data_IF_284337633206
#
_entry.id   IF_284337633206
#
_cell.length_a   1.000
_cell.length_b   1.000
_cell.length_c   1.000
_cell.angle_alpha   90.00
_cell.angle_beta   90.00
_cell.angle_gamma   90.00
#
_symmetry.space_group_name_H-M   'P 1'
#
loop_
_entity.id
_entity.type
_entity.pdbx_description
1 polymer ?
#
# COMPACT_ATOMS: atom_id res chain seq x y z
N UNK A 1 -25.34 -31.15 19.11
CA UNK A 1 -25.44 -31.49 17.93
C UNK A 1 -25.21 -30.48 16.61
N UNK A 2 -24.25 -30.02 15.98
CA UNK A 2 -23.00 -30.49 15.82
C UNK A 2 -22.00 -28.74 15.58
N UNK A 3 -20.77 -28.71 16.02
CA UNK A 3 -20.28 -27.52 15.88
C UNK A 3 -19.36 -27.93 14.20
N UNK A 4 -19.41 -26.42 13.73
CA UNK A 4 -18.20 -25.96 12.89
C UNK A 4 -18.22 -24.54 13.28
N UNK A 5 -16.72 -24.40 13.76
CA UNK A 5 -16.16 -23.22 14.07
C UNK A 5 -16.04 -22.28 13.31
N UNK A 6 -16.80 -21.27 13.42
CA UNK A 6 -16.50 -19.74 12.96
C UNK A 6 -14.66 -19.51 12.69
N UNK A 7 -14.49 -20.10 11.85
CA UNK A 7 -13.14 -19.44 11.24
C UNK A 7 -13.11 -18.14 10.48
N UNK A 8 -12.79 -16.87 11.00
CA UNK A 8 -13.15 -15.66 10.63
C UNK A 8 -11.70 -15.20 9.60
N UNK A 9 -11.85 -16.64 8.85
CA UNK A 9 -10.95 -16.24 7.37
C UNK A 9 -11.29 -17.08 5.95
N UNK A 10 -12.33 -16.77 5.99
CA UNK A 10 -12.73 -16.77 4.68
C UNK A 10 -11.99 -16.07 3.43
N UNK A 11 -11.18 -16.32 2.91
CA UNK A 11 -11.25 -15.35 1.18
C UNK A 11 -9.64 -15.51 1.15
N UNK A 12 -9.65 -15.96 0.14
CA UNK A 12 -7.83 -15.93 -0.26
C UNK A 12 -7.55 -14.06 -0.76
N UNK A 13 -7.92 -13.29 -0.36
CA UNK A 13 -8.60 -11.84 -0.34
C UNK A 13 -7.16 -11.41 0.25
N UNK A 14 -7.00 -11.78 1.17
CA UNK A 14 -6.24 -11.08 1.85
C UNK A 14 -4.40 -10.80 0.82
N UNK A 15 -4.11 -11.39 0.07
CA UNK A 15 -2.90 -11.02 -1.10
C UNK A 15 -3.44 -10.20 -1.97
N UNK A 16 -4.75 -9.68 -2.31
CA UNK A 16 -4.89 -8.74 -3.01
C UNK A 16 -4.98 -7.06 -3.07
N UNK A 17 -4.07 -6.90 -1.63
CA UNK A 17 -3.34 -5.35 -1.84
C UNK A 17 -2.14 -4.84 -2.60
N UNK A 18 -1.80 -3.55 -3.13
CA UNK A 18 -1.31 -3.66 -3.94
C UNK A 18 0.35 -3.86 -3.07
N UNK A 19 0.53 -3.94 -1.73
CA UNK A 19 1.80 -4.88 -1.29
C UNK A 19 1.81 -6.24 -1.81
N UNK A 20 0.90 -7.14 -1.86
CA UNK A 20 1.02 -8.40 -2.56
C UNK A 20 1.44 -9.08 -3.53
N UNK A 21 0.40 -7.82 -4.42
CA UNK A 21 1.11 -7.75 -6.24
C UNK A 21 2.41 -7.24 -6.43
N UNK A 22 2.70 -6.60 -5.57
CA UNK A 22 4.18 -5.35 -5.47
C UNK A 22 5.00 -6.22 -5.52
N UNK A 23 4.81 -7.51 -4.01
CA UNK A 23 6.27 -8.53 -3.98
C UNK A 23 6.58 -9.45 -4.57
N UNK A 24 4.84 -9.81 -5.34
CA UNK A 24 5.33 -10.92 -5.98
C UNK A 24 5.52 -10.50 -7.30
N UNK A 25 5.54 -8.97 -8.19
CA UNK A 25 6.31 -8.76 -8.95
C UNK A 25 7.83 -8.34 -8.98
N UNK A 26 7.93 -8.16 -7.71
CA UNK A 26 9.24 -7.76 -7.29
C UNK A 26 10.50 -8.56 -7.10
N UNK A 27 9.57 -10.18 -6.54
CA UNK A 27 10.32 -12.11 -6.51
C UNK A 27 10.44 -12.23 -7.90
N UNK A 28 9.47 -11.33 -8.99
CA UNK A 28 9.52 -12.08 -10.24
C UNK A 28 11.17 -11.47 -11.16
N UNK A 29 10.86 -10.00 -11.11
CA UNK A 29 11.91 -9.75 -11.48
C UNK A 29 13.28 -9.95 -10.65
N UNK A 30 13.54 -10.63 -9.34
CA UNK A 30 14.58 -11.05 -8.89
C UNK A 30 15.05 -11.94 -9.37
N UNK A 31 14.18 -12.89 -9.95
CA UNK A 31 14.78 -14.26 -10.52
C UNK A 31 14.54 -14.43 -11.99
N UNK A 32 14.61 -13.22 -12.98
CA UNK A 32 14.22 -13.24 -14.28
C UNK A 32 13.22 -13.98 -14.86
N UNK A 33 12.37 -14.54 -14.34
CA UNK A 33 10.78 -15.67 -14.90
C UNK A 33 10.16 -14.68 -15.39
N UNK A 34 10.62 -13.31 -16.10
CA UNK A 34 9.73 -12.67 -17.18
C UNK A 34 9.71 -13.34 -18.36
N UNK A 35 10.29 -13.71 -18.66
CA UNK A 35 10.19 -15.16 -20.12
C UNK A 35 9.36 -16.24 -19.78
N UNK A 36 8.83 -16.29 -18.72
CA UNK A 36 8.33 -17.72 -18.84
C UNK A 36 6.82 -17.52 -18.58
N UNK A 37 6.76 -16.08 -17.49
CA UNK A 37 5.08 -15.80 -17.24
C UNK A 37 4.27 -14.51 -17.95
N UNK A 38 4.15 -14.73 -19.33
CA UNK A 38 3.93 -13.94 -20.39
C UNK A 38 2.54 -13.60 -20.01
N UNK A 39 2.08 -12.26 -20.06
CA UNK A 39 1.03 -11.66 -19.15
C UNK A 39 0.91 -11.45 -17.47
N UNK A 40 1.37 -11.79 -16.58
CA UNK A 40 1.20 -11.87 -15.46
C UNK A 40 2.14 -10.21 -15.06
N UNK A 41 3.39 -10.15 -15.25
CA UNK A 41 3.94 -8.48 -15.24
C UNK A 41 2.99 -7.35 -15.81
N UNK A 42 1.74 -7.22 -16.85
CA UNK A 42 1.24 -6.77 -17.64
C UNK A 42 -0.10 -6.99 -16.36
N UNK A 43 -0.87 -7.16 -16.40
CA UNK A 43 -1.84 -7.46 -15.57
C UNK A 43 -1.69 -6.86 -13.60
N UNK A 44 -0.12 -7.37 -13.26
CA UNK A 44 0.15 -7.03 -11.80
C UNK A 44 0.41 -5.17 -12.20
N UNK A 45 1.66 -5.03 -13.09
CA UNK A 45 1.21 -3.55 -12.80
C UNK A 45 -0.39 -2.55 -13.25
N UNK A 46 -1.06 -3.29 -13.82
CA UNK A 46 -2.05 -2.80 -14.25
C UNK A 46 -3.41 -2.99 -12.51
N UNK A 47 -2.95 -3.95 -12.03
CA UNK A 47 -3.76 -4.06 -10.97
C UNK A 47 -3.36 -2.60 -10.00
N UNK A 48 -2.04 -2.50 -9.29
CA UNK A 48 -1.51 -1.95 -9.06
C UNK A 48 -1.92 -0.41 -9.10
N UNK A 49 -1.64 0.24 -10.17
CA UNK A 49 -2.61 1.11 -11.17
C UNK A 49 -3.51 1.82 -10.39
N UNK A 50 -4.36 0.25 -10.49
CA UNK A 50 -6.04 0.43 -10.60
C UNK A 50 -6.23 0.76 -8.80
N UNK A 51 -4.95 0.27 -7.44
CA UNK A 51 -5.84 0.06 -6.36
C UNK A 51 -5.19 1.30 -5.98
N UNK A 52 -4.17 2.28 -6.42
CA UNK A 52 -3.71 3.43 -6.08
C UNK A 52 -5.45 4.40 -5.53
N UNK A 53 -5.03 4.73 -4.18
CA UNK A 53 -6.17 6.12 -3.80
C UNK A 53 -6.17 7.41 -4.55
N UNK A 54 -7.39 7.79 -5.02
CA UNK A 54 -7.17 8.77 -5.99
C UNK A 54 -7.51 9.61 -5.35
N UNK A 55 -8.21 9.90 -4.19
CA UNK A 55 -8.68 10.92 -3.71
C UNK A 55 -8.88 11.27 -2.82
N UNK A 56 -8.87 11.79 -1.31
CA UNK A 56 -8.54 11.79 -0.33
C UNK A 56 -10.07 11.21 0.63
N UNK A 57 -10.24 11.12 1.59
CA UNK A 57 -12.19 11.20 1.91
C UNK A 57 -12.94 11.89 2.00
N UNK A 58 -13.92 12.08 1.47
CA UNK A 58 -15.07 13.13 0.79
C UNK A 58 -15.42 13.86 2.29
N UNK A 59 -15.57 14.82 2.07
CA UNK A 59 -15.70 16.23 3.42
C UNK A 59 -14.36 16.60 3.81
N UNK A 60 -14.55 17.21 5.34
CA UNK A 60 -13.36 17.38 6.24
C UNK A 60 -12.75 16.30 6.80
N UNK A 61 -11.95 15.73 6.31
CA UNK A 61 -11.10 14.72 6.61
C UNK A 61 -10.00 14.62 7.70
N UNK A 62 -9.78 15.77 7.77
CA UNK A 62 -8.86 16.35 8.99
C UNK A 62 -9.58 16.53 10.14
N UNK A 63 -11.18 17.14 10.36
CA UNK A 63 -12.19 16.85 11.25
C UNK A 63 -12.50 15.27 11.89
N UNK A 64 -12.09 14.48 10.93
CA UNK A 64 -12.37 13.38 11.20
C UNK A 64 -11.28 12.40 11.67
N UNK A 65 -10.18 12.98 12.04
CA UNK A 65 -9.32 12.15 12.47
C UNK A 65 -8.47 11.36 11.59
N UNK A 66 -8.35 11.66 9.94
CA UNK A 66 -7.84 11.28 8.93
C UNK A 66 -6.46 11.79 8.54
N UNK A 67 -5.42 11.26 8.36
CA UNK A 67 -4.40 11.55 7.34
C UNK A 67 -4.63 11.50 5.85
N UNK A 68 -3.86 11.82 5.51
CA UNK A 68 -4.03 12.41 3.59
C UNK A 68 -3.83 10.90 3.04
N UNK A 69 -4.75 10.20 2.31
CA UNK A 69 -5.12 9.25 1.64
C UNK A 69 -4.48 9.43 0.06
N UNK A 70 -5.21 10.83 -0.35
CA UNK A 70 -4.58 10.94 -2.11
C UNK A 70 -3.07 10.17 -2.65
N UNK A 71 -2.92 9.53 -3.40
CA UNK A 71 -1.73 9.21 -3.79
C UNK A 71 -0.98 7.75 -3.36
N UNK A 72 -1.92 7.06 -2.09
CA UNK A 72 -1.58 5.77 -1.42
C UNK A 72 -2.19 4.83 -1.55
N UNK A 73 -1.68 3.88 -0.95
CA UNK A 73 -1.79 1.93 -1.32
C UNK A 73 -2.40 1.45 -0.01
N UNK A 74 -3.80 1.38 0.15
CA UNK A 74 -4.03 0.47 1.21
C UNK A 74 -3.66 -1.43 1.47
N UNK A 75 -3.98 -1.55 2.88
CA UNK A 75 -3.92 -2.75 3.00
C UNK A 75 -4.99 -4.11 2.31
N UNK A 76 -5.71 -3.31 1.62
CA UNK A 76 -6.57 -4.10 1.05
C UNK A 76 -7.28 -3.26 -0.40
N UNK A 77 -8.07 -2.82 -0.39
CA UNK A 77 -8.53 -2.39 -1.71
C UNK A 77 -8.36 -0.77 -1.58
N UNK A 78 -8.93 0.11 -2.58
CA UNK A 78 -8.83 0.94 -2.43
C UNK A 78 -10.09 2.04 -1.94
N UNK A 79 -11.05 1.53 -1.87
CA UNK A 79 -12.40 1.74 -1.59
C UNK A 79 -12.15 1.90 0.12
N UNK A 80 -11.52 0.97 0.84
CA UNK A 80 -10.94 0.84 2.05
C UNK A 80 -10.53 2.66 2.51
N UNK A 81 -9.65 2.96 1.20
CA UNK A 81 -9.08 4.62 1.73
C UNK A 81 -8.39 4.76 2.73
N UNK A 82 -7.43 3.96 3.55
CA UNK A 82 -6.61 4.11 4.84
C UNK A 82 -5.47 3.95 4.04
N UNK A 83 -4.56 4.58 4.44
CA UNK A 83 -3.41 4.72 3.91
C UNK A 83 -2.55 4.15 4.47
N UNK A 84 -1.53 2.79 3.55
CA UNK A 84 0.11 3.12 5.10
C UNK A 84 1.03 2.97 4.49
N UNK A 85 2.11 3.78 5.12
CA UNK A 85 3.17 3.59 4.78
C UNK A 85 4.00 2.64 3.53
N UNK A 86 3.99 1.66 4.28
CA UNK A 86 4.55 0.21 4.10
C UNK A 86 3.87 -0.23 2.30
N UNK A 87 3.11 -0.46 2.83
CA UNK A 87 2.17 -0.77 1.30
C UNK A 87 1.91 0.66 0.51
N UNK A 88 2.76 1.94 0.24
CA UNK A 88 2.52 2.87 -0.18
C UNK A 88 3.81 2.70 -1.17
N UNK A 89 4.99 2.42 0.54
CA UNK A 89 6.41 2.56 -0.52
C UNK A 89 6.69 1.52 -1.16
N UNK A 90 6.13 0.37 -0.98
CA UNK A 90 6.15 -1.13 -1.85
C UNK A 90 5.49 -1.08 -3.13
N UNK A 91 4.54 -0.65 -3.11
CA UNK A 91 3.70 -0.85 -4.40
C UNK A 91 4.52 0.74 -5.12
N UNK A 92 4.95 1.46 -4.76
CA UNK A 92 5.70 2.86 -5.59
C UNK A 92 6.75 1.96 -6.14
N UNK A 93 7.41 1.36 -4.96
CA UNK A 93 8.74 0.89 -5.21
C UNK A 93 8.35 0.04 -6.79
N UNK A 94 7.83 -0.73 -6.50
CA UNK A 94 6.94 -2.19 -7.86
C UNK A 94 6.79 -1.21 -8.65
N UNK A 95 6.12 0.09 -9.31
CA UNK A 95 6.02 0.70 -9.97
C UNK A 95 7.04 1.45 -10.91
N UNK A 96 7.91 2.10 -9.67
CA UNK A 96 9.07 2.42 -10.22
C UNK A 96 9.68 1.26 -11.40
N UNK A 97 9.84 -0.01 -10.30
CA UNK A 97 10.88 -1.49 -10.94
C UNK A 97 10.36 -1.46 -12.52
N UNK A 98 8.62 -1.56 -12.68
CA UNK A 98 7.88 -2.05 -13.52
C UNK A 98 8.36 -1.14 -14.89
N UNK A 99 8.09 0.31 -14.14
CA UNK A 99 8.36 1.51 -15.42
C UNK A 99 9.99 1.57 -16.42
N UNK A 100 10.77 0.66 -15.42
CA UNK A 100 11.91 0.06 -16.84
C UNK A 100 12.56 -0.46 -17.55
N UNK A 101 10.67 -1.63 -17.48
CA UNK A 101 10.76 -2.68 -18.38
C UNK A 101 10.07 -2.16 -20.05
N UNK A 102 10.13 -3.22 -20.50
CA UNK A 102 9.64 -2.57 -22.04
C UNK A 102 8.04 -2.63 -22.05
N UNK A 103 7.32 -1.54 -22.53
CA UNK A 103 5.91 -1.31 -22.52
C UNK A 103 5.29 -2.28 -23.17
N UNK A 104 5.62 -3.37 -23.69
CA UNK A 104 5.03 -4.17 -24.17
C UNK A 104 4.63 -5.39 -23.46
N UNK A 105 5.48 -5.28 -22.62
CA UNK A 105 5.28 -6.19 -21.70
C UNK A 105 4.76 -6.14 -20.74
N UNK A 106 5.14 -5.06 -19.89
CA UNK A 106 4.00 -4.31 -18.45
C UNK A 106 2.98 -3.23 -18.45
N UNK A 107 2.89 -2.99 -19.69
CA UNK A 107 1.72 -1.50 -20.21
C UNK A 107 2.46 -0.06 -20.29
N UNK A 108 1.20 0.64 -20.15
CA UNK A 108 2.05 1.87 -19.96
C UNK A 108 2.65 2.12 -18.40
N UNK A 109 3.24 3.20 -18.04
CA UNK A 109 4.06 3.63 -16.90
C UNK A 109 2.52 4.55 -15.93
N UNK A 110 2.89 4.17 -14.68
CA UNK A 110 1.99 5.43 -13.84
C UNK A 110 2.54 6.92 -14.43
N UNK A 111 1.22 7.58 -14.35
CA UNK A 111 1.38 8.68 -14.32
C UNK A 111 2.56 9.56 -13.52
N UNK A 112 3.26 10.45 -13.47
CA UNK A 112 4.70 11.20 -13.18
C UNK A 112 3.42 12.17 -11.59
N UNK A 113 2.57 12.67 -12.18
CA UNK A 113 1.66 13.01 -10.88
C UNK A 113 1.39 12.30 -9.55
N UNK A 114 0.88 11.06 -10.41
CA UNK A 114 0.57 9.94 -9.48
C UNK A 114 1.35 9.61 -8.31
N UNK A 115 3.02 9.72 -9.21
CA UNK A 115 3.82 8.86 -8.58
C UNK A 115 4.81 10.32 -7.56
N UNK A 116 4.34 11.16 -7.90
CA UNK A 116 4.38 12.20 -6.42
C UNK A 116 3.20 12.52 -5.56
N UNK A 117 1.81 12.37 -6.26
CA UNK A 117 1.02 11.91 -4.54
C UNK A 117 1.67 10.31 -3.85
N UNK A 118 1.69 9.97 -4.36
CA UNK A 118 2.48 8.72 -3.32
C UNK A 118 3.41 9.16 -2.35
N UNK A 119 4.50 9.59 -2.92
CA UNK A 119 5.86 10.47 -2.25
C UNK A 119 5.10 11.59 -1.38
N UNK A 120 4.28 12.51 -1.70
CA UNK A 120 3.87 13.30 -0.47
C UNK A 120 3.10 12.07 0.78
N UNK A 121 2.03 11.73 0.31
CA UNK A 121 2.10 10.85 1.55
C UNK A 121 3.03 10.20 2.42
N UNK A 122 4.38 9.59 1.87
CA UNK A 122 5.19 9.49 2.62
C UNK A 122 5.72 10.40 3.37
N UNK A 123 6.28 11.38 2.70
CA UNK A 123 6.71 12.56 3.32
C UNK A 123 6.00 13.09 4.09
N UNK A 124 4.61 13.04 4.18
CA UNK A 124 3.93 13.72 5.36
C UNK A 124 3.30 12.90 6.40
N UNK A 125 4.24 11.63 6.63
CA UNK A 125 4.05 10.42 7.70
C UNK A 125 5.70 10.82 8.49
N UNK A 126 6.24 11.02 8.17
CA UNK A 126 7.86 11.01 8.35
C UNK A 126 7.73 11.83 10.20
N UNK A 127 7.96 11.68 10.83
CA UNK A 127 8.16 11.82 12.25
C UNK A 127 9.60 12.37 12.44
N UNK A 128 9.79 13.45 13.39
CA UNK A 128 10.85 14.12 13.65
C UNK A 128 12.23 13.48 13.84
N UNK A 129 11.84 12.19 13.94
CA UNK A 129 13.25 10.86 14.59
C UNK A 129 13.77 10.42 13.02
N UNK A 130 13.06 11.06 12.03
CA UNK A 130 12.88 10.49 10.70
C UNK A 130 12.22 8.98 9.97
N UNK A 131 11.61 8.30 11.53
CA UNK A 131 10.81 7.36 11.36
C UNK A 131 9.77 7.42 10.71
N UNK A 132 8.87 6.30 10.19
CA UNK A 132 7.51 6.75 9.33
C UNK A 132 7.10 5.39 10.17
N UNK A 133 5.52 5.87 10.81
CA UNK A 133 4.73 5.26 11.00
C UNK A 133 3.67 4.66 9.96
N UNK A 134 2.99 3.68 10.31
CA UNK A 134 1.40 3.03 9.58
C UNK A 134 0.84 3.71 9.18
N UNK A 135 -0.05 4.45 9.76
CA UNK A 135 -1.14 5.32 9.66
C UNK A 135 -1.03 6.55 9.79
N UNK A 136 -0.45 7.26 10.40
CA UNK A 136 -0.64 8.45 10.59
C UNK A 136 1.15 9.13 11.46
N UNK A 137 1.79 10.18 11.37
CA UNK A 137 2.66 10.85 12.00
C UNK A 137 2.24 10.44 13.56
N UNK A 138 3.49 10.10 14.25
CA UNK A 138 3.84 9.72 15.86
C UNK A 138 3.46 11.09 16.51
N UNK A 139 2.33 11.52 16.70
CA UNK A 139 1.97 12.58 17.71
C UNK A 139 1.48 12.29 18.86
N UNK A 140 1.59 11.04 19.40
CA UNK A 140 0.90 10.68 20.70
C UNK A 140 2.49 11.14 21.85
N UNK A 141 2.29 11.01 22.90
CA UNK A 141 3.16 10.74 23.99
C UNK A 141 3.52 9.18 24.34
N UNK A 142 4.86 9.36 24.84
CA UNK A 142 5.04 8.27 25.74
C UNK A 142 4.26 7.39 26.55
N UNK A 143 3.48 8.74 27.78
CA UNK A 143 2.96 8.21 28.98
C UNK A 143 1.67 7.04 28.00
N UNK A 144 1.32 7.33 27.09
CA UNK A 144 -0.18 6.71 26.69
C UNK A 144 0.07 5.03 26.60
N UNK A 145 1.31 4.93 26.45
CA UNK A 145 1.93 3.60 26.74
C UNK A 145 2.21 2.89 28.15
N UNK A 146 2.10 3.10 29.16
CA UNK A 146 2.37 3.22 30.08
C UNK A 146 1.62 2.16 31.11
N UNK A 147 1.88 1.11 30.77
CA UNK A 147 0.96 -0.25 31.27
C UNK A 147 1.19 -0.43 32.92
N UNK A 148 2.33 0.39 33.29
CA UNK A 148 2.86 -0.04 35.12
C UNK A 148 3.84 1.41 35.37
N UNK A 149 2.74 2.19 36.06
CA UNK A 149 3.73 2.37 37.47
C UNK A 149 2.81 2.77 38.84
N UNK A 150 3.57 1.87 39.35
CA UNK A 150 2.56 1.09 40.97
C UNK A 150 1.89 -0.62 40.63
N UNK A 151 2.53 -1.26 40.61
CA UNK A 151 2.45 -2.33 41.54
C UNK A 151 4.04 -2.86 42.00
#
# INVERSE_FOLDING_TARGET
MCGKGFILNENAEFWQSGMGTGFAVQELLANDLTDEIHLTPMKGHDFIKKSQVTENTSGDFKSMHRHISKGSWTFSDQDHGWQVSDCTAEALKCCLLLSKMPTDVVGSKLEDSRLFDAVNVLLSQQSKNGGLAAWEPTGSSEWLELTYLYL
#
